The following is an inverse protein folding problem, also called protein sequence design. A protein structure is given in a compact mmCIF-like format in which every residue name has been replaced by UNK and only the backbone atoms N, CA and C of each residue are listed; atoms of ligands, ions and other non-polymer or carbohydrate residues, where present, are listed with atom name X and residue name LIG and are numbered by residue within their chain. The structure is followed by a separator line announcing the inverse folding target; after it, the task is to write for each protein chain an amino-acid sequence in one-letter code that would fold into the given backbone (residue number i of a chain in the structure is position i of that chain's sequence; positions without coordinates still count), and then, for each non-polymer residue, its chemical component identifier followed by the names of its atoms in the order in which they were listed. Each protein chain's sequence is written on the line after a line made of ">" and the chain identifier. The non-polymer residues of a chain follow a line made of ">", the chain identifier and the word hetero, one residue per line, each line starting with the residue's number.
data_IF_468888527795
#
_entry.id   IF_468888527795
#
_cell.length_a   1.000
_cell.length_b   1.000
_cell.length_c   1.000
_cell.angle_alpha   90.00
_cell.angle_beta   90.00
_cell.angle_gamma   90.00
#
_symmetry.space_group_name_H-M   'P 1'
#
loop_
_entity.id
_entity.type
_entity.pdbx_description
1 polymer ?
#
# COMPACT_ATOMS: atom_id res chain seq x y z
N UNK A 1 -7.75 8.95 16.01
CA UNK A 1 -6.27 8.40 16.82
C UNK A 1 -6.27 8.60 18.07
N UNK A 2 -5.33 8.06 18.87
CA UNK A 2 -5.68 8.19 20.46
C UNK A 2 -3.84 8.20 20.53
N UNK A 3 -3.78 8.83 21.63
CA UNK A 3 -2.15 8.66 22.03
C UNK A 3 -1.92 7.54 22.10
N UNK A 4 -2.65 6.49 22.36
CA UNK A 4 -2.52 5.16 22.47
C UNK A 4 -2.24 4.06 21.41
N UNK A 5 -2.88 4.54 20.37
CA UNK A 5 -2.94 3.90 19.20
C UNK A 5 -3.99 4.43 18.40
N UNK A 6 -3.78 3.55 17.18
CA UNK A 6 -4.59 4.07 15.40
C UNK A 6 -6.27 3.32 15.47
N UNK A 7 -6.79 4.06 15.42
CA UNK A 7 -8.13 3.71 14.90
C UNK A 7 -8.95 3.03 16.46
N UNK A 8 -8.83 3.46 17.12
CA UNK A 8 -9.33 3.60 18.08
C UNK A 8 -10.66 3.72 19.09
N UNK A 9 -11.26 4.89 17.76
CA UNK A 9 -12.49 5.63 18.24
C UNK A 9 -12.96 6.02 16.68
N UNK A 10 -14.19 5.64 16.52
CA UNK A 10 -14.71 5.85 15.35
C UNK A 10 -16.03 4.90 15.20
N UNK A 11 -16.85 4.77 14.06
CA UNK A 11 -17.38 3.95 13.88
C UNK A 11 -17.70 4.15 12.16
N UNK A 12 -17.99 2.80 12.02
CA UNK A 12 -18.16 2.26 10.01
C UNK A 12 -18.97 3.29 9.73
N UNK A 13 -19.25 4.29 9.15
CA UNK A 13 -19.91 5.09 8.39
C UNK A 13 -19.22 5.82 7.19
N UNK A 14 -20.25 4.62 6.02
CA UNK A 14 -19.50 4.74 4.60
C UNK A 14 -20.21 6.40 3.90
N UNK A 15 -19.37 6.87 3.14
CA UNK A 15 -19.47 7.95 2.61
C UNK A 15 -20.71 8.19 1.48
N UNK A 16 -21.94 8.86 1.15
CA UNK A 16 -22.78 8.81 0.53
C UNK A 16 -22.32 9.32 -1.24
N UNK A 17 -21.05 10.11 -1.22
CA UNK A 17 -20.43 10.69 -2.44
C UNK A 17 -18.91 10.87 -2.05
N UNK A 18 -17.67 11.05 -2.78
CA UNK A 18 -16.77 10.68 -2.93
C UNK A 18 -16.13 12.19 -3.81
N UNK A 19 -16.01 13.23 -3.79
CA UNK A 19 -15.47 14.24 -4.42
C UNK A 19 -14.25 14.57 -4.09
N UNK A 20 -13.01 13.95 -5.37
CA UNK A 20 -11.60 14.97 -5.59
C UNK A 20 -11.30 15.58 -6.43
N UNK A 21 -10.65 16.94 -5.91
CA UNK A 21 -9.83 17.66 -6.80
C UNK A 21 -8.57 17.65 -6.95
N UNK A 22 -7.99 17.41 -8.56
CA UNK A 22 -7.15 17.06 -8.29
C UNK A 22 -5.90 18.17 -8.04
N UNK A 23 -6.40 19.43 -8.34
CA UNK A 23 -5.50 20.37 -8.23
C UNK A 23 -5.20 20.55 -7.31
N UNK A 24 -5.75 20.46 -6.19
CA UNK A 24 -5.69 20.45 -4.74
C UNK A 24 -4.11 20.34 -4.24
N UNK A 25 -3.50 18.79 -5.02
CA UNK A 25 -2.34 18.53 -4.96
C UNK A 25 -1.24 19.37 -4.99
N UNK A 26 -1.09 19.91 -6.16
CA UNK A 26 -0.49 21.28 -6.60
C UNK A 26 0.78 21.80 -5.44
N UNK A 27 -0.06 22.08 -4.26
CA UNK A 27 0.27 23.28 -2.92
C UNK A 27 1.23 21.56 -2.02
N UNK A 28 0.82 19.69 -2.48
CA UNK A 28 1.08 19.09 -1.53
C UNK A 28 2.94 19.15 -1.74
N UNK A 29 3.85 18.58 -0.68
CA UNK A 29 5.21 18.73 -0.33
C UNK A 29 5.23 17.47 -1.31
N UNK A 30 6.51 16.82 -2.45
CA UNK A 30 6.74 16.45 -3.03
C UNK A 30 6.84 15.25 -2.44
N UNK A 31 7.65 15.05 -1.31
CA UNK A 31 7.56 13.68 0.07
C UNK A 31 6.55 13.11 0.12
N UNK A 32 5.30 14.10 0.35
CA UNK A 32 4.07 13.50 0.71
C UNK A 32 3.35 13.34 -0.77
N UNK A 33 3.26 13.59 -1.89
CA UNK A 33 2.83 13.41 -3.09
C UNK A 33 3.53 11.68 -3.31
N UNK A 34 4.67 11.69 -3.32
CA UNK A 34 5.48 10.52 -2.82
C UNK A 34 4.80 8.71 -2.29
N UNK A 35 4.34 9.54 -1.02
CA UNK A 35 4.17 8.59 -0.11
C UNK A 35 2.61 8.18 -0.67
N UNK A 36 1.99 9.51 -1.08
CA UNK A 36 0.89 9.02 -1.91
C UNK A 36 0.51 7.98 -2.84
N UNK A 37 1.71 7.75 -3.61
CA UNK A 37 2.00 7.17 -4.87
C UNK A 37 2.20 5.93 -4.48
N UNK A 38 2.70 5.42 -3.17
CA UNK A 38 2.65 3.99 -2.57
C UNK A 38 1.30 3.32 -2.59
N UNK A 39 -0.02 3.66 -2.36
CA UNK A 39 -1.06 3.51 -2.58
C UNK A 39 -1.40 3.31 -3.54
N UNK A 40 -1.05 4.33 -4.64
CA UNK A 40 -1.70 4.08 -5.74
C UNK A 40 -1.12 2.99 -6.42
N UNK A 41 0.16 2.89 -6.46
CA UNK A 41 1.02 1.56 -6.87
C UNK A 41 0.26 0.37 -6.03
N UNK A 42 0.13 0.14 -4.85
CA UNK A 42 -0.18 -1.04 -4.51
C UNK A 42 -2.07 -1.30 -5.28
N UNK A 43 -2.73 -0.11 -5.30
CA UNK A 43 -3.82 -0.79 -6.41
C UNK A 43 -4.09 -1.49 -7.83
N UNK A 44 -2.75 -1.33 -8.52
CA UNK A 44 -2.16 -1.58 -9.60
C UNK A 44 -2.06 -3.21 -9.12
N UNK A 45 -1.02 -3.49 -8.49
CA UNK A 45 -0.59 -4.37 -7.66
C UNK A 45 -1.42 -5.52 -7.43
N UNK A 46 -2.58 -5.41 -6.60
CA UNK A 46 -3.73 -5.93 -6.67
C UNK A 46 -4.89 -6.07 -7.43
N UNK A 47 -5.61 -5.35 -8.30
CA UNK A 47 -6.45 -5.33 -8.55
C UNK A 47 -6.77 -4.81 -10.28
N UNK A 48 -5.50 -4.31 -10.62
CA UNK A 48 -5.27 -3.45 -12.27
C UNK A 48 -3.84 -3.79 -12.89
N UNK A 49 -3.90 -4.77 -13.74
CA UNK A 49 -2.20 -4.53 -14.14
C UNK A 49 -2.41 -3.25 -15.37
N UNK A 50 -3.46 -2.57 -15.55
CA UNK A 50 -3.42 -1.25 -16.72
C UNK A 50 -3.12 -0.54 -16.05
N UNK A 51 -3.60 -0.48 -14.84
CA UNK A 51 -3.83 0.83 -14.23
C UNK A 51 -1.89 0.71 -13.42
N UNK A 52 -1.09 -0.54 -13.29
CA UNK A 52 0.11 0.07 -13.29
C UNK A 52 1.31 0.13 -14.35
N UNK A 53 0.82 -0.18 -15.00
CA UNK A 53 1.31 0.34 -16.66
C UNK A 53 1.36 1.85 -16.55
N UNK A 54 -0.51 2.39 -16.32
CA UNK A 54 -0.31 3.86 -16.39
C UNK A 54 0.32 4.34 -15.93
N UNK A 55 0.72 4.02 -14.20
CA UNK A 55 1.10 4.24 -13.17
C UNK A 55 2.98 4.49 -13.51
N UNK A 56 3.67 3.56 -14.46
CA UNK A 56 4.74 3.48 -14.80
C UNK A 56 4.84 4.09 -15.67
N UNK A 57 4.24 4.63 -16.62
CA UNK A 57 4.17 5.93 -17.78
C UNK A 57 3.93 6.99 -17.14
N UNK A 58 3.10 7.21 -16.13
CA UNK A 58 3.13 8.55 -15.71
C UNK A 58 3.84 8.84 -14.40
N UNK A 59 5.09 7.69 -14.12
CA UNK A 59 6.25 7.82 -13.33
C UNK A 59 7.41 8.90 -14.17
N UNK A 60 7.52 8.48 -15.36
CA UNK A 60 8.09 8.92 -16.22
C UNK A 60 7.99 10.89 -16.60
N UNK A 61 6.63 10.96 -16.38
CA UNK A 61 6.34 12.56 -16.78
C UNK A 61 5.75 12.99 -15.67
N UNK A 62 5.36 13.37 -14.66
CA UNK A 62 5.18 13.44 -13.04
C UNK A 62 4.33 14.36 -13.30
N UNK A 63 4.27 15.59 -14.30
CA UNK A 63 3.59 16.60 -14.49
C UNK A 63 2.29 16.49 -15.22
N UNK A 64 1.84 15.08 -15.57
CA UNK A 64 0.97 14.92 -16.40
C UNK A 64 -0.56 15.08 -15.68
N UNK A 65 -1.58 16.42 -16.01
CA UNK A 65 -2.56 16.13 -15.34
C UNK A 65 -3.68 15.25 -15.65
N UNK A 66 -3.61 14.94 -17.13
CA UNK A 66 -5.03 14.08 -17.43
C UNK A 66 -4.64 12.63 -16.63
N UNK A 67 -3.31 12.03 -17.23
CA UNK A 67 -2.69 10.49 -16.54
C UNK A 67 -2.68 10.78 -15.30
N UNK A 68 -2.57 11.79 -14.12
CA UNK A 68 -2.99 11.48 -13.26
C UNK A 68 -4.12 11.48 -12.50
N UNK A 69 -5.31 12.23 -13.39
CA UNK A 69 -6.37 12.25 -12.96
C UNK A 69 -7.29 10.88 -13.10
N UNK A 70 -6.56 10.27 -14.34
CA UNK A 70 -7.51 8.83 -14.96
C UNK A 70 -6.53 8.13 -13.92
N UNK A 71 -5.53 8.21 -13.19
CA UNK A 71 -4.82 7.12 -12.15
C UNK A 71 -5.97 7.49 -11.25
N UNK A 72 -6.30 8.67 -10.28
CA UNK A 72 -7.06 8.52 -9.04
C UNK A 72 -8.13 8.45 -8.98
N UNK A 73 -9.01 8.37 -10.50
CA UNK A 73 -10.72 8.29 -10.61
C UNK A 73 -10.44 6.78 -11.04
N UNK A 74 -9.15 5.91 -11.28
CA UNK A 74 -9.39 4.24 -11.61
C UNK A 74 -9.43 3.72 -9.89
N UNK A 75 -7.86 4.46 -9.18
CA UNK A 75 -8.05 4.14 -7.75
C UNK A 75 -9.50 4.20 -7.14
N UNK A 76 -10.12 5.23 -7.02
CA UNK A 76 -11.70 5.67 -6.49
C UNK A 76 -12.02 4.61 -6.54
N UNK A 77 -12.48 4.40 -7.65
CA UNK A 77 -13.54 2.87 -8.53
C UNK A 77 -13.14 1.74 -7.73
N UNK A 78 -11.76 1.11 -7.69
CA UNK A 78 -11.17 -0.04 -7.62
C UNK A 78 -11.50 0.11 -5.67
N UNK A 79 -11.52 0.85 -5.06
CA UNK A 79 -12.00 1.02 -3.37
C UNK A 79 -13.55 0.94 -3.29
N UNK A 80 -14.28 1.37 -4.26
CA UNK A 80 -15.71 1.87 -3.68
C UNK A 80 -16.14 0.54 -4.15
N UNK A 81 -15.34 -0.34 -5.13
CA UNK A 81 -16.19 -1.50 -5.64
C UNK A 81 -15.98 -2.55 -4.67
N UNK A 82 -14.08 -2.26 -3.97
CA UNK A 82 -13.71 -3.63 -2.75
C UNK A 82 -15.12 -3.15 -1.60
N UNK A 83 -14.81 -2.03 -0.99
CA UNK A 83 -15.74 -1.49 0.31
C UNK A 83 -17.09 -2.12 -0.32
N UNK A 84 -17.90 -1.70 -1.58
CA UNK A 84 -19.38 -1.61 -1.98
C UNK A 84 -19.30 -3.40 -1.66
N UNK A 85 -18.45 -4.32 -1.74
CA UNK A 85 -18.18 -5.87 -1.29
C UNK A 85 -18.55 -6.56 -0.24
N UNK A 86 -17.40 -5.73 0.23
CA UNK A 86 -16.88 -6.02 1.54
C UNK A 86 -16.73 -4.78 2.54
N UNK A 87 -18.06 -4.54 3.27
CA UNK A 87 -17.97 -3.40 4.10
C UNK A 87 -17.57 -3.09 5.21
N UNK A 88 -17.33 -4.86 5.93
CA UNK A 88 -16.71 -4.82 7.27
C UNK A 88 -15.81 -4.87 7.26
N UNK A 89 -14.69 -5.50 6.25
CA UNK A 89 -13.54 -5.87 6.39
C UNK A 89 -13.25 -7.37 6.78
N UNK A 90 -13.88 -8.03 6.25
CA UNK A 90 -14.46 -9.73 6.55
C UNK A 90 -13.77 -10.20 5.82
N UNK A 91 -13.22 -10.03 4.39
CA UNK A 91 -13.08 -11.07 3.61
C UNK A 91 -12.12 -10.60 2.39
N UNK A 92 -13.14 -10.15 1.58
CA UNK A 92 -12.10 -9.58 -0.03
C UNK A 92 -11.35 -8.37 0.33
N UNK A 93 -11.77 -7.47 1.18
CA UNK A 93 -10.91 -5.91 1.41
C UNK A 93 -9.66 -6.43 2.06
N UNK A 94 -9.44 -7.72 2.61
CA UNK A 94 -8.12 -7.70 3.61
C UNK A 94 -7.03 -7.57 2.51
N UNK A 95 -7.21 -7.81 0.60
CA UNK A 95 -6.55 -7.54 -0.20
C UNK A 95 -5.89 -6.34 -0.47
N UNK A 96 -6.51 -5.19 0.25
CA UNK A 96 -5.97 -4.09 0.14
C UNK A 96 -4.91 -3.68 1.39
N UNK A 97 -4.69 -4.74 1.65
CA UNK A 97 -3.49 -4.77 3.21
C UNK A 97 -1.77 -5.21 2.54
N UNK A 98 -2.25 -5.60 0.92
CA UNK A 98 -1.11 -6.21 0.62
C UNK A 98 0.21 -4.95 1.10
N UNK A 99 1.25 -5.54 1.21
CA UNK A 99 2.60 -4.41 1.89
C UNK A 99 1.89 -4.46 3.56
N UNK A 100 1.10 -3.53 4.06
CA UNK A 100 0.76 -3.58 5.08
C UNK A 100 0.90 -4.21 6.51
N UNK A 101 1.30 -5.35 5.97
CA UNK A 101 1.51 -6.48 7.26
C UNK A 101 2.92 -6.50 7.59
N UNK A 102 3.72 -6.13 6.78
CA UNK A 102 5.36 -5.87 6.99
C UNK A 102 5.08 -4.51 7.51
N UNK A 103 4.84 -3.72 6.30
CA UNK A 103 5.09 -2.05 6.38
C UNK A 103 4.73 -1.29 8.07
N UNK A 104 3.32 -1.83 8.84
CA UNK A 104 3.05 -2.17 9.88
C UNK A 104 3.94 -2.40 11.16
N UNK A 105 4.70 -3.27 10.84
CA UNK A 105 5.76 -4.08 11.66
C UNK A 105 7.01 -2.90 11.70
N UNK A 106 7.15 -2.52 10.41
CA UNK A 106 8.17 -1.44 10.17
C UNK A 106 7.92 -0.17 10.85
N UNK A 107 6.87 0.80 11.37
CA UNK A 107 6.35 1.65 11.41
C UNK A 107 6.58 1.37 12.65
N UNK A 108 6.49 0.33 13.94
CA UNK A 108 6.47 0.48 15.18
C UNK A 108 7.92 0.00 15.59
N UNK A 109 8.72 -0.11 14.84
CA UNK A 109 9.93 -0.71 15.35
C UNK A 109 10.74 0.97 14.93
N UNK A 110 9.96 1.14 14.49
CA UNK A 110 10.78 3.11 14.35
C UNK A 110 9.92 3.86 15.30
N UNK A 111 8.96 3.71 15.54
CA UNK A 111 8.40 4.41 16.56
C UNK A 111 7.40 4.90 15.33
N UNK A 112 5.51 4.95 16.04
CA UNK A 112 5.06 5.56 14.91
C UNK A 112 5.37 7.40 14.73
N UNK A 113 5.68 7.88 13.47
CA UNK A 113 5.02 9.03 13.73
C UNK A 113 6.80 9.41 12.63
N UNK A 114 8.00 8.24 12.89
CA UNK A 114 9.06 8.48 12.64
C UNK A 114 9.26 8.54 11.10
N UNK A 115 8.65 6.83 10.50
CA UNK A 115 8.68 7.04 8.89
C UNK A 115 7.21 7.20 8.67
N UNK A 116 7.01 7.79 7.25
CA UNK A 116 5.83 7.74 6.32
C UNK A 116 5.20 6.78 6.15
N UNK A 117 3.76 6.33 6.65
CA UNK A 117 3.02 5.41 5.72
C UNK A 117 3.29 4.42 5.04
N UNK A 118 3.59 5.81 4.02
CA UNK A 118 3.91 5.08 2.08
C UNK A 118 5.32 4.64 2.20
N UNK A 119 6.09 5.44 2.62
CA UNK A 119 7.40 4.62 2.95
C UNK A 119 7.28 2.80 3.43
N UNK A 120 6.90 3.10 4.70
CA UNK A 120 6.43 1.74 5.27
C UNK A 120 6.11 0.52 4.12
N UNK A 121 4.65 0.85 3.75
CA UNK A 121 3.84 0.33 3.17
C UNK A 121 5.04 -0.02 1.33
N UNK A 122 5.70 0.80 1.28
CA UNK A 122 6.57 0.61 -0.01
C UNK A 122 7.88 -0.88 -0.25
N UNK A 123 8.26 -0.53 1.22
CA UNK A 123 9.07 -1.27 1.78
C UNK A 123 8.56 -2.87 2.12
N UNK A 124 7.53 -3.06 2.42
CA UNK A 124 6.10 -4.06 2.17
C UNK A 124 5.73 -4.72 1.56
N UNK A 125 5.80 -3.82 0.17
CA UNK A 125 5.31 -4.45 -0.96
C UNK A 125 6.22 -5.19 -1.36
N UNK A 126 7.42 -4.24 -1.53
CA UNK A 126 8.79 -5.15 -1.71
C UNK A 126 8.88 -6.55 -1.23
N UNK A 127 9.14 -6.45 0.27
CA UNK A 127 9.07 -7.80 0.63
C UNK A 127 7.99 -8.47 0.47
N UNK A 128 6.62 -8.49 0.66
CA UNK A 128 5.93 -9.37 0.07
C UNK A 128 5.89 -10.32 -1.05
N UNK A 129 6.28 -9.13 -2.11
CA UNK A 129 6.18 -9.66 -3.32
C UNK A 129 7.32 -10.70 -3.42
N UNK A 130 8.62 -10.45 -2.71
CA UNK A 130 9.89 -11.40 -2.48
C UNK A 130 9.30 -13.09 -2.18
N UNK A 131 8.63 -12.59 -0.88
CA UNK A 131 8.69 -13.78 0.00
C UNK A 131 6.96 -14.55 -1.31
N UNK A 132 6.47 -13.97 -1.87
CA UNK A 132 5.39 -14.37 -3.13
C UNK A 132 6.46 -15.38 -3.64
N UNK A 133 7.22 -15.14 -4.47
CA UNK A 133 8.42 -15.51 -5.51
C UNK A 133 9.02 -16.45 -5.04
N UNK A 134 9.91 -16.45 -3.64
CA UNK A 134 10.41 -17.46 -3.01
C UNK A 134 9.98 -18.48 -2.76
N UNK A 135 8.59 -18.68 -2.49
CA UNK A 135 7.54 -19.73 -2.41
C UNK A 135 6.75 -19.95 -3.42
N UNK A 136 7.18 -19.59 -4.25
CA UNK A 136 6.46 -20.14 -5.74
C UNK A 136 5.10 -19.67 -5.86
N UNK A 137 4.32 -18.49 -5.38
CA UNK A 137 2.89 -18.38 -5.25
C UNK A 137 2.63 -16.37 -6.27
N UNK A 138 4.04 -16.19 -6.22
CA UNK A 138 4.20 -15.02 -6.95
C UNK A 138 5.35 -15.13 -8.55
N UNK A 139 4.70 -14.77 -9.45
CA UNK A 139 5.38 -14.97 -10.40
C UNK A 139 7.58 -14.22 -10.18
N UNK A 140 8.14 -14.66 -10.91
CA UNK A 140 9.25 -14.32 -10.89
C UNK A 140 9.70 -13.04 -11.95
N UNK A 141 10.38 -11.90 -10.95
CA UNK A 141 10.31 -10.54 -11.63
C UNK A 141 9.55 -9.63 -11.39
N UNK A 142 8.46 -9.90 -10.79
CA UNK A 142 7.32 -9.28 -9.97
C UNK A 142 8.16 -8.37 -9.21
N UNK A 143 8.96 -8.60 -8.00
CA UNK A 143 9.49 -7.48 -7.16
C UNK A 143 10.38 -6.77 -7.63
N UNK A 144 11.42 -6.84 -8.85
CA UNK A 144 12.26 -6.46 -9.62
C UNK A 144 11.16 -5.37 -10.17
N UNK A 145 9.89 -5.54 -10.31
CA UNK A 145 9.10 -4.61 -11.47
C UNK A 145 8.53 -3.41 -10.15
N UNK A 146 8.03 -3.80 -9.22
CA UNK A 146 7.89 -3.16 -8.21
C UNK A 146 8.85 -2.25 -7.92
N UNK A 147 10.26 -2.95 -7.67
CA UNK A 147 10.95 -2.04 -7.13
C UNK A 147 11.56 -0.93 -8.40
N UNK A 148 11.56 -1.45 -9.35
CA UNK A 148 11.76 -0.05 -10.33
C UNK A 148 10.47 0.90 -10.54
N UNK A 149 9.61 0.50 -10.57
CA UNK A 149 8.72 1.72 -10.03
C UNK A 149 8.54 2.65 -8.63
N UNK A 150 8.88 2.30 -7.56
CA UNK A 150 9.13 2.41 -6.33
C UNK A 150 10.24 3.61 -6.69
N UNK A 151 11.21 3.42 -7.08
CA UNK A 151 12.55 3.58 -7.23
C UNK A 151 12.20 5.40 -7.96
N UNK A 152 11.33 4.82 -9.21
CA UNK A 152 10.96 6.36 -10.11
C UNK A 152 10.15 7.19 -8.90
N UNK A 153 9.67 6.62 -8.47
CA UNK A 153 8.71 7.73 -7.02
C UNK A 153 9.25 8.23 -6.06
N UNK A 154 10.78 7.81 -6.14
CA UNK A 154 11.20 8.21 -5.03
C UNK A 154 10.43 7.70 -3.42
N UNK A 155 10.51 6.87 -4.08
CA UNK A 155 10.28 5.63 -2.85
C UNK A 155 11.23 4.82 -2.08
N UNK A 156 11.03 4.47 -0.63
CA UNK A 156 12.34 3.53 -0.13
C UNK A 156 11.49 2.06 -0.88
N UNK A 157 12.69 1.18 -1.27
CA UNK A 157 12.12 -0.19 -1.39
C UNK A 157 13.41 -1.56 -0.74
N UNK A 158 14.28 -1.25 0.50
CA UNK A 158 14.76 -1.42 1.45
C UNK A 158 14.46 -0.80 3.33
N UNK A 159 14.97 -1.91 4.19
CA UNK A 159 14.99 -0.87 5.56
C UNK A 159 16.27 -1.64 6.17
N UNK A 160 16.24 -0.82 6.95
CA UNK A 160 17.80 -0.88 7.36
C UNK A 160 17.63 -2.00 8.87
N UNK A 161 16.20 -2.39 9.53
CA UNK A 161 16.10 -3.14 10.01
C UNK A 161 16.01 -4.70 9.82
N UNK A 162 16.46 -5.48 10.59
CA UNK A 162 16.94 -6.79 10.51
C UNK A 162 15.93 -7.39 10.44
N UNK A 163 15.29 -8.98 9.48
CA UNK A 163 14.48 -9.44 9.51
C UNK A 163 13.51 -10.27 10.85
N UNK A 164 14.81 -9.96 11.94
CA UNK A 164 14.51 -10.39 13.08
C UNK A 164 13.56 -9.42 13.91
N UNK A 165 14.01 -8.13 13.87
CA UNK A 165 13.41 -6.99 14.36
C UNK A 165 11.79 -6.34 13.68
N UNK A 166 11.89 -7.19 12.45
CA UNK A 166 10.41 -6.86 12.23
C UNK A 166 9.37 -8.09 12.30
N UNK A 167 10.05 -9.33 12.77
CA UNK A 167 9.66 -10.73 12.77
C UNK A 167 8.80 -10.20 14.54
N UNK A 168 9.78 -9.85 15.28
CA UNK A 168 9.45 -9.78 16.33
C UNK A 168 8.42 -8.46 16.80
N UNK A 169 7.91 -7.48 15.83
CA UNK A 169 6.90 -6.68 16.20
C UNK A 169 5.85 -6.93 15.48
N UNK A 170 6.08 -8.11 14.42
CA UNK A 170 4.69 -8.89 13.86
C UNK A 170 3.78 -9.12 15.33
N UNK A 171 4.64 -10.39 15.54
CA UNK A 171 4.19 -11.24 16.96
C UNK A 171 4.16 -11.07 18.28
N UNK A 172 4.06 -9.34 18.01
CA UNK A 172 3.80 -8.36 19.26
C UNK A 172 2.53 -8.03 18.80
N UNK A 173 2.06 -8.05 17.91
CA UNK A 173 0.42 -7.50 17.24
C UNK A 173 -0.52 -8.50 16.99
N UNK A 174 0.12 -9.85 17.07
CA UNK A 174 -0.48 -11.24 17.65
C UNK A 174 -1.13 -11.17 18.56
N UNK A 175 -0.49 -11.34 19.79
CA UNK A 175 -0.80 -11.12 20.91
C UNK A 175 -2.25 -10.88 21.27
N UNK A 176 -3.15 -9.96 20.44
CA UNK A 176 -3.96 -8.91 20.41
C UNK A 176 -5.16 -9.32 19.54
N UNK A 177 -5.23 -9.95 18.42
CA UNK A 177 -6.18 -10.22 17.19
C UNK A 177 -6.51 -11.63 17.10
N UNK A 178 -5.18 -12.97 17.04
CA UNK A 178 -5.22 -13.95 16.28
C UNK A 178 -4.11 -14.58 16.53
N UNK A 179 -4.20 -15.77 16.55
CA UNK A 179 -2.51 -16.67 16.72
C UNK A 179 -1.58 -16.59 15.39
N UNK A 180 -2.44 -16.07 14.15
CA UNK A 180 -1.70 -16.05 13.17
C UNK A 180 -1.27 -14.97 12.07
N UNK A 181 -0.50 -15.01 11.65
CA UNK A 181 -0.15 -13.64 10.74
C UNK A 181 -0.43 -13.98 8.89
N UNK A 182 -1.14 -13.08 8.52
CA UNK A 182 -1.70 -13.33 7.45
C UNK A 182 -1.35 -11.95 6.43
N UNK A 183 -0.66 -12.90 5.31
CA UNK A 183 0.42 -12.05 3.96
C UNK A 183 -0.63 -12.24 2.93
N UNK A 184 -0.42 -11.26 2.84
CA UNK A 184 -1.44 -10.96 1.55
C UNK A 184 -0.04 -11.04 -0.03
N UNK A 185 -0.32 -11.77 -0.59
CA UNK A 185 0.49 -12.36 -1.56
C UNK A 185 -0.11 -11.96 -3.20
N UNK A 186 0.73 -11.93 -4.18
CA UNK A 186 -0.05 -11.43 -5.72
C UNK A 186 0.38 -13.22 -6.20
N UNK A 187 -0.60 -13.21 -6.73
CA UNK A 187 -1.07 -14.46 -7.95
C UNK A 187 -0.62 -14.03 -8.85
N UNK A 188 -0.23 -12.59 -9.67
CA UNK A 188 -0.04 -12.25 -10.70
C UNK A 188 -0.15 -10.17 -10.65
N UNK A 189 0.09 -9.44 -11.00
CA UNK A 189 0.20 -8.34 -11.03
C UNK A 189 -1.02 -8.40 -11.26
N UNK A 190 -1.68 -7.21 -10.89
CA UNK A 190 -3.44 -6.49 -10.96
C UNK A 190 -4.59 -8.18 -10.31
N UNK A 191 -3.78 -8.70 -9.66
CA UNK A 191 -4.25 -10.35 -9.48
C UNK A 191 -3.77 -11.15 -7.47
#
# INVERSE_FOLDING_TARGET
>A
DLPFGKNLAGAFHQPRAVVTDPLVLKTLPQKQFSEGMAEVVKYGCICDAQLLEDIEAFADNTSDADALLKIITRCVQIKADIVGRDELDTGERMILNFGHTIGHAIEKVMGYGYLPHGDAVAVGMVAAARLGESIGKTPAGTSERIIRLLDKLSLPTATEFSTAEILEAMKSDKKKLSNEIHFILLEAIGR
#
